data_IF_332774231427
#
_entry.id   IF_332774231427
#
_cell.length_a   1.000
_cell.length_b   1.000
_cell.length_c   1.000
_cell.angle_alpha   90.00
_cell.angle_beta   90.00
_cell.angle_gamma   90.00
#
_symmetry.space_group_name_H-M   'P 1'
#
loop_
_entity.id
_entity.type
_entity.pdbx_description
1 polymer ?
#
# COMPACT_ATOMS: atom_id res chain seq x y z
N UNK A 1 -25.99 -70.82 18.97
CA UNK A 1 -26.78 -69.90 18.89
C UNK A 1 -26.15 -68.80 18.14
N UNK A 2 -26.84 -68.52 16.65
CA UNK A 2 -26.24 -67.72 15.59
C UNK A 2 -26.99 -66.03 16.27
N UNK A 3 -26.56 -65.11 15.49
CA UNK A 3 -26.54 -64.09 15.07
C UNK A 3 -25.37 -63.04 15.21
N UNK A 4 -25.22 -63.03 13.81
CA UNK A 4 -25.07 -62.00 12.30
C UNK A 4 -24.81 -60.60 12.52
N UNK A 5 -23.70 -60.42 12.11
CA UNK A 5 -22.93 -59.30 11.39
C UNK A 5 -24.14 -57.85 11.57
N UNK A 6 -23.90 -56.61 11.39
CA UNK A 6 -24.07 -55.53 11.03
C UNK A 6 -22.70 -54.76 11.02
N UNK A 7 -22.48 -54.13 9.57
CA UNK A 7 -21.12 -53.37 9.26
C UNK A 7 -21.03 -52.01 8.90
N UNK A 8 -21.22 -50.82 9.23
CA UNK A 8 -21.59 -49.51 8.62
C UNK A 8 -20.08 -49.04 9.09
N UNK A 9 -19.23 -48.75 8.12
CA UNK A 9 -19.06 -47.65 7.22
C UNK A 9 -19.22 -46.04 7.91
N UNK A 10 -18.01 -45.22 8.69
CA UNK A 10 -17.96 -43.83 8.28
C UNK A 10 -16.22 -43.63 7.90
N UNK A 11 -15.79 -44.24 7.18
CA UNK A 11 -14.85 -43.51 6.96
C UNK A 11 -14.96 -41.96 5.91
N UNK A 12 -14.16 -41.07 6.20
CA UNK A 12 -14.41 -39.72 5.20
C UNK A 12 -15.39 -38.74 6.59
N UNK A 13 -14.61 -37.73 7.35
CA UNK A 13 -15.26 -36.50 7.52
C UNK A 13 -14.35 -35.44 8.04
N UNK A 14 -13.24 -35.24 8.13
CA UNK A 14 -12.22 -35.18 8.79
C UNK A 14 -11.53 -33.84 7.73
N UNK A 15 -11.85 -33.12 6.41
CA UNK A 15 -10.68 -32.45 5.53
C UNK A 15 -12.02 -31.56 4.84
N UNK A 16 -12.86 -31.07 5.43
CA UNK A 16 -13.84 -29.78 4.96
C UNK A 16 -13.29 -28.23 5.74
N UNK A 17 -12.83 -28.55 7.07
CA UNK A 17 -12.82 -27.46 8.15
C UNK A 17 -11.25 -26.61 8.06
N UNK A 18 -10.77 -26.45 6.88
CA UNK A 18 -9.64 -26.00 6.22
C UNK A 18 -9.88 -24.83 5.28
N UNK A 19 -10.81 -25.16 4.77
CA UNK A 19 -11.21 -24.46 3.24
C UNK A 19 -11.48 -22.95 3.09
N UNK A 20 -11.66 -22.28 4.42
CA UNK A 20 -12.80 -20.86 4.28
C UNK A 20 -12.11 -19.48 5.02
N UNK A 21 -10.89 -19.88 5.43
CA UNK A 21 -10.16 -18.38 6.20
C UNK A 21 -9.38 -18.12 4.70
N UNK A 22 -9.42 -18.27 3.73
CA UNK A 22 -8.42 -17.77 2.87
C UNK A 22 -9.04 -16.35 1.74
N UNK A 23 -10.36 -16.20 2.49
CA UNK A 23 -11.08 -15.67 1.14
C UNK A 23 -11.38 -13.72 2.24
N UNK A 24 -10.39 -13.71 2.78
CA UNK A 24 -10.36 -12.18 3.75
C UNK A 24 -9.69 -10.86 3.34
N UNK A 25 -8.39 -11.44 2.36
CA UNK A 25 -7.04 -10.28 1.94
C UNK A 25 -8.13 -9.69 0.85
N UNK A 26 -9.50 -8.63 0.92
CA UNK A 26 -10.21 -8.18 0.74
C UNK A 26 -9.20 -6.80 0.15
N UNK A 27 -8.57 -6.50 -1.06
CA UNK A 27 -7.95 -6.11 -1.38
C UNK A 27 -8.89 -4.30 -1.54
N UNK A 28 -8.67 -3.80 -0.06
CA UNK A 28 -9.40 -2.53 0.14
C UNK A 28 -9.07 -1.60 -1.11
N UNK A 29 -10.11 -0.94 -1.88
CA UNK A 29 -9.39 -0.03 -2.66
C UNK A 29 -9.19 1.27 -2.16
N UNK A 30 -7.92 1.30 -1.36
CA UNK A 30 -7.74 2.84 -1.24
C UNK A 30 -8.40 3.84 -1.70
N UNK A 31 -9.15 4.58 -0.91
CA UNK A 31 -9.28 5.85 -1.95
C UNK A 31 -8.08 6.75 -1.93
N UNK A 32 -8.05 7.82 -2.99
CA UNK A 32 -6.76 8.37 -2.93
C UNK A 32 -7.31 9.70 -4.28
N UNK A 33 -6.82 10.54 -4.51
CA UNK A 33 -6.64 11.43 -5.20
C UNK A 33 -5.40 11.52 -6.27
N UNK A 34 -5.91 10.91 -7.75
CA UNK A 34 -5.42 10.93 -9.01
C UNK A 34 -4.73 12.12 -8.92
N UNK A 35 -5.45 13.23 -9.43
CA UNK A 35 -5.34 14.79 -9.77
C UNK A 35 -4.03 15.23 -9.17
N UNK A 36 -3.52 14.78 -7.80
CA UNK A 36 -2.78 15.10 -7.30
C UNK A 36 -0.95 14.79 -7.66
N UNK A 37 -1.13 13.49 -8.41
CA UNK A 37 -0.23 12.96 -8.79
C UNK A 37 0.38 13.10 -10.47
N UNK A 38 1.62 13.12 -10.98
CA UNK A 38 2.61 12.75 -11.91
C UNK A 38 1.93 11.70 -12.70
N UNK A 39 1.87 11.69 -14.07
CA UNK A 39 1.19 10.34 -15.08
C UNK A 39 2.42 9.66 -15.05
N UNK A 40 3.64 9.79 -14.28
CA UNK A 40 5.11 9.05 -14.27
C UNK A 40 4.65 7.83 -12.83
N UNK A 41 4.04 9.03 -11.87
CA UNK A 41 3.95 8.07 -10.46
C UNK A 41 2.93 7.47 -10.47
N UNK A 42 1.98 7.61 -11.51
CA UNK A 42 0.77 7.05 -11.28
C UNK A 42 1.06 5.83 -12.04
N UNK A 43 1.89 6.05 -13.22
CA UNK A 43 2.14 4.50 -14.28
C UNK A 43 2.79 3.37 -13.28
N UNK A 44 3.93 4.18 -12.17
CA UNK A 44 5.13 3.09 -11.59
C UNK A 44 4.15 2.43 -10.32
N UNK A 45 3.31 3.32 -9.59
CA UNK A 45 2.48 2.84 -8.39
C UNK A 45 1.64 1.92 -9.09
N UNK A 46 1.09 2.17 -10.50
CA UNK A 46 -0.26 1.49 -10.80
C UNK A 46 0.81 -0.21 -11.20
N UNK A 47 1.85 -0.41 -11.85
CA UNK A 47 2.88 -1.30 -11.94
C UNK A 47 3.27 -1.83 -10.76
N UNK A 48 3.57 -1.43 -9.28
CA UNK A 48 4.24 -1.81 -8.60
C UNK A 48 2.97 -2.46 -7.91
N UNK A 49 1.28 -2.05 -7.51
CA UNK A 49 0.58 -2.58 -6.47
C UNK A 49 0.03 -4.15 -7.28
N UNK A 50 0.38 -4.21 -8.99
CA UNK A 50 0.38 -5.70 -9.32
C UNK A 50 1.42 -6.67 -9.37
N UNK A 51 2.99 -6.04 -9.31
CA UNK A 51 4.03 -6.79 -9.43
C UNK A 51 4.93 -7.08 -8.06
N UNK A 52 4.90 -5.95 -7.31
CA UNK A 52 5.41 -5.85 -6.34
C UNK A 52 4.95 -4.64 -5.06
N UNK A 53 3.46 -5.14 -4.58
CA UNK A 53 2.85 -4.26 -3.56
C UNK A 53 3.72 -3.61 -2.79
N UNK A 54 4.83 -3.97 -2.11
CA UNK A 54 5.65 -3.83 -0.81
C UNK A 54 7.01 -3.27 -1.11
N UNK A 55 7.21 -3.06 -2.71
CA UNK A 55 8.12 -1.99 -3.07
C UNK A 55 8.22 -0.89 -2.88
N UNK A 56 9.44 -0.10 -1.65
CA UNK A 56 9.56 1.11 -1.65
C UNK A 56 9.53 1.51 -2.57
N UNK A 57 9.44 2.69 -3.50
CA UNK A 57 10.07 4.09 -4.16
C UNK A 57 10.01 5.41 -3.61
N UNK A 58 11.09 6.20 -3.93
CA UNK A 58 11.04 7.49 -3.80
C UNK A 58 10.53 8.27 -4.59
N UNK A 59 10.04 9.70 -4.11
CA UNK A 59 9.24 10.28 -4.77
C UNK A 59 9.54 12.31 -3.94
N UNK A 60 9.07 12.50 -4.38
CA UNK A 60 9.16 14.36 -4.15
C UNK A 60 7.49 15.03 -4.08
N UNK A 61 7.54 15.91 -2.99
CA UNK A 61 5.85 16.01 -2.70
C UNK A 61 6.19 17.63 -2.61
N UNK A 62 5.26 18.11 -3.09
CA UNK A 62 4.96 19.75 -2.96
C UNK A 62 3.73 19.87 -1.89
N UNK A 63 3.35 20.65 -0.82
CA UNK A 63 2.72 20.98 -0.11
C UNK A 63 2.19 22.87 -0.45
N UNK A 64 1.22 22.88 0.37
CA UNK A 64 0.66 24.29 0.16
C UNK A 64 1.44 25.66 0.78
N UNK A 65 1.89 24.90 1.56
CA UNK A 65 3.04 26.05 2.96
C UNK A 65 4.22 25.32 3.49
N UNK A 66 4.84 26.16 3.98
CA UNK A 66 6.53 25.20 4.58
C UNK A 66 5.81 24.19 5.37
N UNK A 67 6.97 23.31 5.51
CA UNK A 67 6.59 21.99 6.31
C UNK A 67 7.87 22.19 7.45
N UNK A 68 6.86 22.34 7.96
CA UNK A 68 7.21 22.45 10.23
C UNK A 68 7.49 21.08 10.57
N UNK A 69 7.74 20.73 11.70
CA UNK A 69 7.89 19.42 12.40
C UNK A 69 6.29 18.89 12.43
N UNK A 70 5.07 19.41 12.36
CA UNK A 70 3.61 18.65 12.65
C UNK A 70 2.92 18.60 11.53
N UNK A 71 3.62 19.22 10.52
CA UNK A 71 3.41 18.58 8.61
C UNK A 71 4.19 17.16 8.54
N UNK A 72 5.42 17.80 8.82
CA UNK A 72 6.39 16.21 8.79
C UNK A 72 5.79 15.04 9.35
N UNK A 73 5.37 15.40 10.54
CA UNK A 73 4.70 14.23 11.37
C UNK A 73 3.44 13.69 10.61
N UNK A 74 2.90 14.61 10.20
CA UNK A 74 1.08 14.10 9.51
C UNK A 74 1.75 13.56 8.18
N UNK A 75 2.85 13.81 7.57
CA UNK A 75 3.04 13.14 6.37
C UNK A 75 3.93 11.73 5.95
N UNK A 76 4.30 11.79 7.92
CA UNK A 76 5.29 10.53 8.30
C UNK A 76 3.41 9.38 8.93
N UNK A 77 3.15 10.01 9.22
CA UNK A 77 1.68 9.32 9.47
C UNK A 77 1.37 8.82 8.61
N UNK A 78 1.37 8.45 7.20
CA UNK A 78 0.65 8.06 6.09
C UNK A 78 1.50 6.54 5.72
N UNK A 79 2.88 6.46 6.53
CA UNK A 79 3.56 5.43 6.33
C UNK A 79 5.06 5.52 5.08
N UNK A 80 4.66 7.13 5.01
CA UNK A 80 6.03 7.08 3.82
C UNK A 80 7.13 7.65 5.01
N UNK A 81 8.22 7.32 4.27
CA UNK A 81 9.58 8.12 4.74
C UNK A 81 9.85 9.51 4.74
N UNK A 82 9.85 10.46 5.32
CA UNK A 82 10.47 12.15 5.03
C UNK A 82 11.59 11.57 5.04
N UNK A 83 13.05 11.78 3.98
CA UNK A 83 14.38 12.01 3.71
C UNK A 83 14.68 13.46 3.64
N UNK A 84 14.30 13.98 3.15
CA UNK A 84 14.31 15.68 3.24
C UNK A 84 13.37 16.67 3.11
N UNK A 85 13.60 18.27 3.64
CA UNK A 85 12.72 19.27 3.13
C UNK A 85 13.28 20.39 2.95
N UNK A 86 13.04 20.95 1.52
CA UNK A 86 13.20 22.47 1.92
C UNK A 86 12.15 22.81 1.12
N UNK A 87 11.83 24.01 2.29
CA UNK A 87 10.55 24.68 2.49
C UNK A 87 9.31 24.18 2.15
N UNK A 88 8.44 24.31 1.12
CA UNK A 88 7.20 23.83 0.64
C UNK A 88 7.51 22.17 0.08
N UNK A 89 8.63 21.87 -0.45
CA UNK A 89 9.19 20.61 -1.10
C UNK A 89 9.82 19.31 0.23
N UNK A 90 9.19 18.35 -0.44
CA UNK A 90 10.20 16.96 0.27
C UNK A 90 10.34 16.03 -0.51
N UNK A 91 11.20 15.36 -0.22
CA UNK A 91 11.61 14.16 -0.52
C UNK A 91 11.15 12.51 0.11
N UNK A 92 10.53 11.42 -0.26
CA UNK A 92 9.96 11.16 1.05
C UNK A 92 10.20 9.45 -0.02
N UNK A 93 10.48 8.89 1.34
CA UNK A 93 10.27 6.78 0.14
C UNK A 93 9.15 6.22 0.90
N UNK A 94 8.66 5.22 0.18
CA UNK A 94 7.11 4.77 0.64
C UNK A 94 6.46 3.58 -0.16
N UNK A 95 5.82 2.46 0.16
CA UNK A 95 4.42 1.79 -0.60
C UNK A 95 3.91 2.50 -2.04
N UNK A 96 3.55 2.24 -3.10
CA UNK A 96 1.79 2.34 -3.33
C UNK A 96 0.95 2.60 -2.54
N UNK A 97 0.83 2.05 -1.74
CA UNK A 97 -0.06 2.73 -0.51
C UNK A 97 -0.21 3.73 0.07
N UNK A 98 1.19 3.71 0.50
CA UNK A 98 1.61 4.74 1.68
C UNK A 98 1.27 6.63 0.70
N UNK A 99 1.34 6.14 -0.67
CA UNK A 99 1.33 7.41 -1.39
C UNK A 99 0.56 7.51 -1.96
N UNK A 100 -0.54 6.29 -2.20
CA UNK A 100 -1.76 6.85 -2.33
C UNK A 100 -2.80 7.91 -0.97
N UNK A 101 -2.00 7.41 -0.09
CA UNK A 101 -2.77 7.64 1.52
C UNK A 101 -2.21 9.39 1.44
N UNK A 102 -0.96 9.49 1.08
CA UNK A 102 -0.20 11.18 0.97
C UNK A 102 -0.98 12.25 0.10
N UNK A 103 -1.80 11.33 -0.18
CA UNK A 103 -2.15 12.17 -1.40
C UNK A 103 -3.92 12.89 -0.74
N UNK A 104 -4.51 12.11 0.15
CA UNK A 104 -5.68 12.74 0.81
C UNK A 104 -5.24 13.61 1.87
N UNK A 105 -3.98 14.11 2.64
CA UNK A 105 -3.26 15.02 2.89
C UNK A 105 -4.33 16.33 2.47
N UNK A 106 -4.91 17.23 2.87
CA UNK A 106 -5.53 18.68 2.46
C UNK A 106 -3.95 19.69 2.06
N UNK A 107 -3.02 19.40 2.59
CA UNK A 107 -1.68 20.44 2.42
C UNK A 107 -1.17 19.77 1.46
N UNK A 108 -0.89 18.52 1.41
CA UNK A 108 -0.10 18.16 -0.21
C UNK A 108 -1.18 18.54 -1.51
N UNK A 109 -0.21 19.15 -2.00
CA UNK A 109 -0.30 19.96 -3.69
C UNK A 109 -0.03 18.65 -4.42
N UNK A 110 0.91 18.50 -5.10
CA UNK A 110 1.43 17.18 -5.70
C UNK A 110 2.00 16.25 -5.33
N UNK A 111 2.59 15.32 -6.17
CA UNK A 111 3.14 14.06 -5.65
C UNK A 111 4.23 13.80 -6.89
N UNK A 112 5.63 13.95 -7.18
CA UNK A 112 5.87 13.33 -8.32
C UNK A 112 6.97 12.38 -8.23
N UNK A 113 7.13 11.23 -9.45
CA UNK A 113 8.30 10.26 -9.45
C UNK A 113 9.96 11.24 -8.91
N UNK A 114 10.32 10.63 -8.04
CA UNK A 114 11.80 10.90 -8.07
C UNK A 114 12.90 10.77 -8.78
N UNK A 115 12.95 12.00 -9.66
CA UNK A 115 14.15 11.89 -10.96
C UNK A 115 15.48 10.93 -9.89
N UNK A 116 15.91 9.98 -10.98
CA UNK A 116 17.54 9.24 -9.55
C UNK A 116 18.16 10.55 -11.41
N UNK A 117 18.68 11.07 -10.51
CA UNK A 117 19.88 11.51 -10.86
C UNK A 117 21.14 10.76 -11.24
N UNK A 118 21.33 10.01 -12.42
CA UNK A 118 22.54 9.51 -12.50
C UNK A 118 23.54 10.31 -12.37
N UNK A 119 24.44 10.46 -11.02
CA UNK A 119 25.81 10.72 -11.16
C UNK A 119 26.41 9.83 -12.12
N UNK A 120 26.78 10.19 -13.38
CA UNK A 120 28.25 9.99 -14.05
C UNK A 120 29.40 10.72 -13.03
#
# INVERSE_FOLDING_TARGET
MSFKYFRTTSFVQTKVLIGIISMLIGCSSAEYIPEKMDATLKQRISFLEKEEPNSFIQFTGKTNSSINDEIKTELESTGIKVESIIRDIFTASGTAENIKKTTLLDFVVFLELAKKMDMK
#
